data_IF_822385362168
#
_entry.id   IF_822385362168
#
_cell.length_a   1.000
_cell.length_b   1.000
_cell.length_c   1.000
_cell.angle_alpha   90.00
_cell.angle_beta   90.00
_cell.angle_gamma   90.00
#
_symmetry.space_group_name_H-M   'P 1'
#
loop_
_entity.id
_entity.type
_entity.pdbx_description
1 polymer ?
#
# COMPACT_ATOMS: atom_id res chain seq x y z
N UNK A 1 44.82 8.65 -42.78
CA UNK A 1 44.16 8.84 -41.44
C UNK A 1 43.22 9.25 -40.89
N UNK A 2 42.71 8.42 -40.21
CA UNK A 2 41.04 8.52 -40.14
C UNK A 2 41.14 7.72 -38.41
N UNK A 3 41.65 6.97 -38.49
CA UNK A 3 42.00 5.79 -37.12
C UNK A 3 42.21 6.24 -35.76
N UNK A 4 42.43 7.16 -35.31
CA UNK A 4 42.95 7.73 -34.20
C UNK A 4 41.65 8.53 -33.60
N UNK A 5 40.91 9.08 -34.68
CA UNK A 5 39.40 9.73 -34.23
C UNK A 5 38.34 8.89 -33.83
N UNK A 6 38.24 7.74 -34.36
CA UNK A 6 37.15 6.37 -34.08
C UNK A 6 37.64 6.18 -32.67
N UNK A 7 39.13 5.90 -32.07
CA UNK A 7 39.26 5.31 -31.11
C UNK A 7 38.89 6.32 -29.81
N UNK A 8 39.06 7.54 -30.38
CA UNK A 8 38.55 8.71 -29.04
C UNK A 8 37.38 8.88 -28.94
N UNK A 9 36.15 8.81 -29.89
CA UNK A 9 34.77 8.67 -30.08
C UNK A 9 34.65 7.54 -29.37
N UNK A 10 34.87 6.26 -29.53
CA UNK A 10 34.80 5.31 -28.54
C UNK A 10 35.21 5.35 -27.41
N UNK A 11 35.81 5.83 -26.92
CA UNK A 11 36.61 6.53 -25.32
C UNK A 11 35.37 6.82 -25.09
N UNK A 12 35.11 8.19 -25.54
CA UNK A 12 34.20 8.93 -25.13
C UNK A 12 33.07 8.66 -25.00
N UNK A 13 32.19 7.78 -25.89
CA UNK A 13 31.10 6.99 -25.44
C UNK A 13 30.70 6.50 -24.63
N UNK A 14 31.76 5.64 -24.31
CA UNK A 14 32.09 4.37 -23.40
C UNK A 14 32.52 5.13 -22.13
N UNK A 15 33.03 6.29 -21.89
CA UNK A 15 32.81 6.96 -20.60
C UNK A 15 31.38 7.91 -20.49
N UNK A 16 30.66 8.15 -21.25
CA UNK A 16 29.52 8.92 -21.61
C UNK A 16 27.86 7.46 -21.04
N UNK A 17 28.62 6.63 -21.17
CA UNK A 17 27.36 5.19 -20.77
C UNK A 17 27.89 5.14 -19.72
N UNK A 18 29.23 4.66 -19.41
CA UNK A 18 29.72 4.46 -17.76
C UNK A 18 29.17 5.92 -16.61
N UNK A 19 29.12 6.70 -17.04
CA UNK A 19 28.41 8.24 -16.24
C UNK A 19 26.90 8.00 -15.99
N UNK A 20 26.43 7.95 -17.46
CA UNK A 20 24.73 7.25 -17.32
C UNK A 20 24.33 6.18 -16.56
N UNK A 21 25.21 5.17 -16.09
CA UNK A 21 24.97 4.05 -15.57
C UNK A 21 25.40 4.89 -13.81
N UNK A 22 26.58 5.43 -13.90
CA UNK A 22 26.56 5.87 -12.13
C UNK A 22 25.24 6.75 -12.09
N UNK A 23 24.77 7.75 -12.57
CA UNK A 23 23.87 8.37 -12.17
C UNK A 23 22.53 8.11 -11.67
N UNK A 24 21.99 6.67 -13.10
CA UNK A 24 21.15 5.72 -12.12
C UNK A 24 21.36 5.13 -11.17
N UNK A 25 22.50 4.56 -10.62
CA UNK A 25 22.67 4.44 -9.21
C UNK A 25 22.54 5.53 -8.27
N UNK A 26 22.77 6.70 -9.11
CA UNK A 26 23.24 7.46 -7.43
C UNK A 26 21.51 8.02 -7.26
N UNK A 27 20.79 8.09 -8.51
CA UNK A 27 19.48 7.88 -8.23
C UNK A 27 18.34 7.12 -7.61
N UNK A 28 18.91 5.88 -8.01
CA UNK A 28 18.07 4.49 -7.73
C UNK A 28 18.59 4.39 -5.48
N UNK A 29 19.67 5.08 -5.34
CA UNK A 29 20.19 4.90 -4.18
C UNK A 29 19.14 6.11 -3.11
N UNK A 30 19.65 7.38 -3.79
CA UNK A 30 18.57 8.56 -3.20
C UNK A 30 17.21 8.01 -3.04
N UNK A 31 16.45 7.53 -4.11
CA UNK A 31 15.57 7.11 -3.71
C UNK A 31 15.12 6.15 -2.79
N UNK A 32 15.87 5.28 -2.45
CA UNK A 32 16.09 4.25 -1.78
C UNK A 32 16.35 4.73 -0.16
N UNK A 33 16.95 5.88 0.16
CA UNK A 33 17.69 6.18 1.13
C UNK A 33 16.32 6.52 1.73
N UNK A 34 15.72 8.13 0.50
CA UNK A 34 14.71 8.64 0.79
C UNK A 34 13.45 7.94 1.88
N UNK A 35 13.03 7.20 0.60
CA UNK A 35 11.79 5.57 1.38
C UNK A 35 12.40 5.44 2.73
N UNK A 36 13.83 5.02 2.88
CA UNK A 36 13.58 4.34 4.02
C UNK A 36 13.39 5.56 5.62
N UNK A 37 14.17 6.32 4.59
CA UNK A 37 14.19 7.59 6.20
C UNK A 37 12.44 8.16 6.54
N UNK A 38 11.87 7.91 5.46
CA UNK A 38 10.11 8.16 5.73
C UNK A 38 9.69 6.69 6.37
N UNK A 39 10.30 5.61 6.14
CA UNK A 39 9.93 4.34 7.09
C UNK A 39 10.38 4.25 8.47
N UNK A 40 11.17 5.39 8.84
CA UNK A 40 11.77 5.01 10.33
C UNK A 40 10.51 6.44 11.20
N UNK A 41 9.90 7.47 10.70
CA UNK A 41 9.46 7.86 10.97
C UNK A 41 7.85 7.74 11.24
N UNK A 42 7.93 5.99 11.54
CA UNK A 42 6.35 5.98 11.81
C UNK A 42 6.47 5.46 13.24
N UNK A 43 5.41 5.77 13.94
CA UNK A 43 4.79 5.68 15.70
C UNK A 43 4.35 4.33 16.25
N UNK A 44 3.84 3.97 14.60
CA UNK A 44 3.00 2.68 15.13
C UNK A 44 2.74 1.58 13.72
N UNK A 45 2.85 0.61 14.47
CA UNK A 45 1.59 -0.49 13.30
C UNK A 45 0.59 -1.15 13.78
N UNK A 46 -0.38 -1.83 12.99
CA UNK A 46 -2.03 -1.86 13.04
C UNK A 46 -1.81 -2.50 11.96
N UNK A 47 -3.90 -3.41 12.12
CA UNK A 47 -4.36 -3.78 10.90
C UNK A 47 -4.89 -3.11 10.57
N UNK A 48 -5.27 -2.83 8.99
CA UNK A 48 -6.06 -2.11 8.16
C UNK A 48 -7.24 -3.03 7.22
N UNK A 49 -8.67 -2.28 7.22
CA UNK A 49 -9.52 -3.19 6.14
C UNK A 49 -9.82 -2.66 4.99
N UNK A 50 -9.70 -2.84 3.98
CA UNK A 50 -9.44 -2.47 2.92
C UNK A 50 -11.29 -2.96 2.52
N UNK A 51 -11.90 -1.52 1.97
CA UNK A 51 -13.16 -1.79 1.90
C UNK A 51 -13.68 -1.28 0.20
N UNK A 52 -13.47 -0.43 -0.89
CA UNK A 52 -13.62 0.07 -2.14
C UNK A 52 -12.86 0.73 -2.76
N UNK A 53 -12.75 0.26 -4.08
CA UNK A 53 -12.05 0.67 -5.34
C UNK A 53 -12.85 1.67 -5.46
N UNK A 54 -12.43 2.89 -5.71
CA UNK A 54 -12.59 3.94 -6.61
C UNK A 54 -11.98 3.89 -7.85
N UNK A 55 -12.43 4.43 -9.25
CA UNK A 55 -11.96 4.91 -10.24
C UNK A 55 -11.98 6.62 -10.51
N UNK A 56 -10.75 7.31 -10.19
CA UNK A 56 -10.63 8.65 -10.79
C UNK A 56 -9.52 8.63 -11.70
N UNK A 57 -9.74 9.96 -12.39
CA UNK A 57 -8.89 10.36 -13.22
C UNK A 57 -7.73 9.13 -13.63
N UNK A 58 -8.54 7.98 -14.36
CA UNK A 58 -7.04 6.99 -14.81
C UNK A 58 -6.72 6.17 -13.59
N UNK A 59 -6.77 6.73 -12.46
CA UNK A 59 -6.00 5.67 -11.64
C UNK A 59 -7.30 4.90 -10.64
N UNK A 60 -6.83 4.01 -9.99
CA UNK A 60 -7.85 2.89 -8.83
C UNK A 60 -6.69 3.62 -7.20
N UNK A 61 -7.94 3.71 -7.13
CA UNK A 61 -7.47 4.12 -5.56
C UNK A 61 -8.74 3.43 -4.37
N UNK A 62 -7.93 2.27 -3.73
CA UNK A 62 -8.45 1.92 -2.70
C UNK A 62 -8.74 2.19 -1.63
N UNK A 63 -9.53 2.51 -1.04
CA UNK A 63 -10.34 2.79 0.20
C UNK A 63 -9.96 2.04 1.46
N UNK A 64 -9.45 2.59 2.43
CA UNK A 64 -9.15 1.53 3.79
C UNK A 64 -9.39 1.97 4.68
N UNK A 65 -9.61 1.61 6.03
CA UNK A 65 -9.43 1.86 7.41
C UNK A 65 -8.42 0.96 8.67
N UNK A 66 -8.20 1.92 9.56
CA UNK A 66 -7.59 1.18 10.79
C UNK A 66 -8.14 2.05 11.98
N UNK A 67 -7.85 1.56 13.10
CA UNK A 67 -8.24 2.17 14.30
C UNK A 67 -6.68 2.49 15.07
N UNK A 68 -6.54 3.55 15.62
CA UNK A 68 -5.69 4.19 17.07
C UNK A 68 -6.38 5.22 18.07
N UNK A 69 -7.12 4.99 18.28
CA UNK A 69 -8.37 5.15 19.42
C UNK A 69 -9.25 5.62 18.86
N UNK A 70 -9.42 5.86 17.25
CA UNK A 70 -10.20 6.41 16.59
C UNK A 70 -10.19 5.75 15.11
N UNK A 71 -11.48 5.95 14.43
CA UNK A 71 -11.44 5.18 13.26
C UNK A 71 -10.56 6.33 12.28
N UNK A 72 -9.98 5.83 11.69
CA UNK A 72 -8.71 6.75 10.28
C UNK A 72 -9.35 5.71 9.20
N UNK A 73 -9.51 6.93 8.07
CA UNK A 73 -9.57 6.36 6.67
C UNK A 73 -8.95 6.98 5.63
N UNK A 74 -8.40 6.29 5.02
CA UNK A 74 -7.18 6.74 4.40
C UNK A 74 -7.54 6.15 2.95
N UNK A 75 -6.88 6.48 1.68
CA UNK A 75 -6.48 6.32 0.23
C UNK A 75 -5.66 5.73 -0.19
N UNK A 76 -5.20 4.42 -0.56
CA UNK A 76 -3.82 4.47 -1.68
C UNK A 76 -4.08 3.91 -3.20
N UNK A 77 -3.10 4.16 -4.01
CA UNK A 77 -3.12 3.82 -5.34
C UNK A 77 -3.08 2.19 -5.25
N UNK A 78 -4.16 1.49 -5.85
CA UNK A 78 -3.89 -0.19 -5.92
C UNK A 78 -4.65 -0.28 -7.25
N UNK A 79 -4.10 -1.34 -7.62
CA UNK A 79 -4.54 -1.90 -8.58
C UNK A 79 -5.39 -3.10 -8.45
N UNK A 80 -6.19 -4.46 -9.14
CA UNK A 80 -7.17 -4.87 -9.12
C UNK A 80 -6.82 -6.25 -7.77
N UNK A 81 -7.54 -6.46 -7.13
CA UNK A 81 -7.66 -7.81 -5.96
C UNK A 81 -7.46 -7.62 -4.32
N UNK A 82 -7.47 -6.22 -3.96
CA UNK A 82 -6.94 -6.03 -2.68
C UNK A 82 -8.56 -5.63 -1.88
N UNK A 83 -9.72 -5.97 -1.96
CA UNK A 83 -10.82 -5.60 -1.63
C UNK A 83 -11.40 -6.33 -0.40
N UNK A 84 -11.72 -6.06 0.78
CA UNK A 84 -12.49 -6.76 1.60
C UNK A 84 -11.25 -7.87 2.38
N UNK A 85 -9.51 -7.43 2.60
CA UNK A 85 -9.06 -8.38 2.74
C UNK A 85 -8.05 -7.16 4.54
N UNK A 86 -7.11 -7.98 4.93
CA UNK A 86 -6.89 -6.97 6.34
C UNK A 86 -5.10 -6.91 5.71
N UNK A 87 -4.66 -6.02 5.83
CA UNK A 87 -3.12 -5.73 5.51
C UNK A 87 -2.33 -5.12 6.70
N UNK A 88 -1.26 -5.19 6.89
CA UNK A 88 -0.40 -3.96 7.82
C UNK A 88 -0.57 -2.69 7.03
N UNK A 89 -0.75 -1.50 8.33
CA UNK A 89 -0.88 -0.18 8.39
C UNK A 89 0.34 -0.12 9.29
N UNK A 90 1.40 1.15 8.48
CA UNK A 90 2.45 1.55 9.32
C UNK A 90 1.54 3.35 9.41
N UNK A 91 1.54 3.93 10.68
CA UNK A 91 0.93 5.16 10.60
C UNK A 91 2.10 6.16 11.64
N UNK A 92 1.73 7.53 11.51
CA UNK A 92 1.95 8.48 11.96
C UNK A 92 0.68 8.98 12.76
N UNK A 93 0.47 9.60 13.98
CA UNK A 93 -0.56 10.22 14.44
C UNK A 93 -0.25 11.72 13.88
N UNK A 94 0.88 12.19 14.15
CA UNK A 94 0.91 14.22 14.06
C UNK A 94 0.98 13.84 12.66
N UNK A 95 1.42 13.22 11.65
CA UNK A 95 1.60 13.39 10.03
C UNK A 95 0.43 12.56 9.36
N UNK A 96 -0.63 12.73 9.32
CA UNK A 96 -1.92 11.20 8.87
C UNK A 96 -1.49 11.33 7.12
N UNK A 97 -1.16 12.57 7.03
CA UNK A 97 -0.58 11.96 5.11
C UNK A 97 0.18 11.27 5.17
N UNK A 98 1.07 10.79 6.01
CA UNK A 98 2.33 9.90 6.00
C UNK A 98 1.87 8.65 5.94
N UNK A 99 0.25 8.33 6.33
CA UNK A 99 -0.10 7.06 6.81
C UNK A 99 -0.32 5.75 5.41
N UNK A 100 0.86 5.00 5.24
CA UNK A 100 0.80 3.84 4.51
C UNK A 100 -0.21 2.41 4.43
N UNK A 101 -0.06 1.80 4.04
CA UNK A 101 -0.96 0.21 3.94
C UNK A 101 0.20 -0.45 3.06
N UNK A 102 0.18 -1.70 3.59
CA UNK A 102 1.68 -2.74 2.81
C UNK A 102 0.37 -3.64 2.15
N UNK A 103 0.38 -3.27 0.80
CA UNK A 103 -0.35 -4.39 -0.09
C UNK A 103 0.09 -5.27 -0.88
N UNK A 104 1.64 -5.49 -0.10
CA UNK A 104 2.15 -6.76 -0.68
C UNK A 104 2.19 -7.70 0.54
N UNK A 105 1.92 -7.32 1.81
CA UNK A 105 1.36 -8.51 2.71
C UNK A 105 0.14 -8.58 3.12
N UNK A 106 -0.80 -9.14 2.29
CA UNK A 106 -1.97 -9.88 2.99
C UNK A 106 -2.20 -10.12 4.19
N UNK A 107 -2.91 -10.08 4.94
CA UNK A 107 -3.11 -11.04 6.80
C UNK A 107 -4.10 -11.79 6.78
N UNK A 108 -4.27 -12.93 7.56
CA UNK A 108 -5.19 -13.73 8.10
C UNK A 108 -5.76 -13.47 9.30
N UNK A 109 -5.52 -11.99 10.49
CA UNK A 109 -5.42 -11.85 11.69
C UNK A 109 -6.77 -12.68 12.17
N UNK A 110 -6.32 -13.54 13.38
CA UNK A 110 -7.25 -14.20 14.27
C UNK A 110 -8.31 -12.92 14.58
N UNK A 111 -9.37 -13.56 15.53
CA UNK A 111 -10.39 -12.82 16.07
C UNK A 111 -10.01 -12.10 17.08
N UNK A 112 -8.68 -12.44 17.99
CA UNK A 112 -8.42 -11.65 19.08
C UNK A 112 -7.85 -10.37 18.53
N UNK A 113 -6.82 -10.63 17.20
CA UNK A 113 -5.89 -9.96 17.04
C UNK A 113 -6.37 -8.77 16.51
N UNK A 114 -7.95 -9.20 15.80
CA UNK A 114 -9.15 -7.76 14.93
C UNK A 114 -9.69 -7.01 16.21
N UNK A 115 -9.49 -8.10 17.27
CA UNK A 115 -10.44 -6.79 18.62
C UNK A 115 -9.26 -6.44 19.22
N UNK A 116 -7.88 -6.35 18.97
CA UNK A 116 -6.79 -5.90 19.60
C UNK A 116 -6.67 -4.47 18.68
N UNK A 117 -6.89 -4.98 17.73
CA UNK A 117 -6.56 -3.47 16.23
C UNK A 117 -7.64 -2.59 16.35
N UNK A 118 -8.77 -2.99 17.26
CA UNK A 118 -10.32 -2.08 17.52
C UNK A 118 -10.84 -2.50 16.50
N UNK A 119 -11.38 -3.46 16.13
CA UNK A 119 -12.37 -3.97 14.67
C UNK A 119 -13.46 -4.98 15.45
N UNK A 120 -14.56 -4.81 15.16
CA UNK A 120 -15.81 -4.94 15.98
C UNK A 120 -16.61 -6.14 14.78
N UNK A 121 -16.88 -7.22 15.82
CA UNK A 121 -17.95 -7.96 14.80
C UNK A 121 -19.24 -7.88 14.30
N UNK A 122 -19.64 -7.33 13.71
CA UNK A 122 -21.21 -6.83 13.37
C UNK A 122 -22.32 -7.54 12.80
N UNK A 123 -23.16 -8.25 13.43
CA UNK A 123 -24.27 -9.05 12.82
C UNK A 123 -24.96 -8.46 11.85
N UNK A 124 -25.78 -8.71 11.01
CA UNK A 124 -26.44 -8.49 9.56
C UNK A 124 -27.34 -9.84 9.16
N UNK A 125 -28.68 -9.28 8.97
CA UNK A 125 -29.46 -10.32 8.41
C UNK A 125 -29.94 -10.12 6.83
N UNK A 126 -29.73 -11.15 5.97
CA UNK A 126 -30.31 -11.02 4.75
C UNK A 126 -31.85 -11.92 4.78
N UNK A 127 -32.98 -11.83 4.05
CA UNK A 127 -33.91 -12.01 3.75
C UNK A 127 -33.71 -12.89 2.83
N UNK A 128 -33.85 -14.37 2.89
CA UNK A 128 -34.15 -15.39 1.80
C UNK A 128 -35.33 -15.70 1.35
N UNK A 129 -35.98 -14.98 0.99
CA UNK A 129 -37.15 -14.95 -0.18
C UNK A 129 -37.52 -15.96 -0.91
N UNK A 130 -36.34 -17.04 -1.25
CA UNK A 130 -36.44 -18.20 -2.22
C UNK A 130 -36.80 -19.59 -1.56
N UNK A 131 -36.12 -19.23 -0.31
CA UNK A 131 -36.32 -21.09 0.11
C UNK A 131 -36.93 -21.34 1.37
N UNK A 132 -36.31 -20.43 2.03
CA UNK A 132 -36.66 -20.09 3.88
C UNK A 132 -37.77 -19.39 3.97
N UNK A 133 -37.80 -18.73 3.46
CA UNK A 133 -39.04 -16.91 3.52
C UNK A 133 -38.12 -16.43 5.21
N UNK A 134 -37.03 -16.64 5.78
CA UNK A 134 -36.61 -15.76 6.47
C UNK A 134 -34.99 -15.30 6.47
N UNK A 135 -35.04 -14.96 7.69
CA UNK A 135 -33.75 -14.04 7.71
C UNK A 135 -32.65 -14.57 8.45
N UNK A 136 -31.68 -15.25 7.50
CA UNK A 136 -30.45 -15.56 7.59
C UNK A 136 -29.58 -14.86 8.29
N UNK A 137 -28.77 -14.90 9.36
CA UNK A 137 -27.85 -14.15 10.47
C UNK A 137 -26.47 -14.58 9.35
N UNK A 138 -25.74 -13.49 9.23
CA UNK A 138 -24.09 -13.02 8.84
C UNK A 138 -23.46 -12.63 9.70
N UNK A 139 -22.16 -12.44 9.61
CA UNK A 139 -21.52 -11.05 10.24
C UNK A 139 -20.42 -10.51 9.47
N UNK A 140 -20.13 -9.87 9.70
CA UNK A 140 -18.52 -8.90 9.38
C UNK A 140 -18.05 -8.85 10.02
N UNK A 141 -16.22 -8.33 9.73
CA UNK A 141 -15.37 -7.59 10.63
C UNK A 141 -15.90 -6.06 10.51
N UNK A 142 -16.38 -4.66 10.94
CA UNK A 142 -16.05 -3.27 11.47
C UNK A 142 -15.13 -2.38 11.93
#
# INVERSE_FOLDING_TARGET
MGEKNDAKANYLAVAGFVAVIMLMILFSRNNADESEKYKKTFKGETIGLTTRSNYHRKRRYLRYYFYTNKKVLAEVSSDYGHLNKFYKVKYDLDNPEKNYIVLEEELEPDSISLVKAGFTKTKYYIYDAGVTCKYIEHSKWK
#
